data_IF_781407939489
#
_entry.id   IF_781407939489
#
_cell.length_a   1.000
_cell.length_b   1.000
_cell.length_c   1.000
_cell.angle_alpha   90.00
_cell.angle_beta   90.00
_cell.angle_gamma   90.00
#
_symmetry.space_group_name_H-M   'P 1'
#
loop_
_entity.id
_entity.type
_entity.pdbx_description
1 polymer ?
#
# COMPACT_ATOMS: atom_id res chain seq x y z
N UNK A 1 -7.14 3.32 -14.60
CA UNK A 1 -7.63 3.66 -12.69
C UNK A 1 -5.82 2.57 -11.93
N UNK A 2 -5.54 3.76 -11.21
CA UNK A 2 -3.91 3.58 -10.62
C UNK A 2 -4.28 2.35 -9.13
N UNK A 3 -3.44 1.93 -9.31
CA UNK A 3 -3.36 0.70 -8.45
C UNK A 3 -2.04 0.69 -6.93
N UNK A 4 -2.83 1.10 -6.02
CA UNK A 4 -2.41 1.15 -4.60
C UNK A 4 -2.54 -0.02 -3.82
N UNK A 5 -1.42 -1.16 -3.92
CA UNK A 5 -1.66 -2.30 -3.09
C UNK A 5 -0.82 -2.86 -2.15
N UNK A 6 -1.15 -2.74 -0.70
CA UNK A 6 -0.80 -2.90 0.23
C UNK A 6 0.21 -4.50 0.59
N UNK A 7 0.77 -4.49 1.25
CA UNK A 7 1.38 -5.61 1.36
C UNK A 7 1.70 -6.03 3.12
N UNK A 8 1.98 -6.80 3.70
CA UNK A 8 1.85 -7.32 5.15
C UNK A 8 1.90 -8.71 5.56
N UNK A 9 2.05 -8.77 6.48
CA UNK A 9 2.18 -10.10 7.21
C UNK A 9 1.27 -11.28 7.26
N UNK A 10 -0.23 -10.44 8.22
CA UNK A 10 -1.05 -11.36 7.90
C UNK A 10 -2.41 -10.02 7.37
N UNK A 11 -3.03 -11.12 6.65
CA UNK A 11 -3.90 -10.08 6.18
C UNK A 11 -5.19 -9.57 6.73
N UNK A 12 -5.69 -9.64 8.04
CA UNK A 12 -6.86 -8.69 8.76
C UNK A 12 -6.85 -7.76 8.41
N UNK A 13 -5.84 -7.33 9.44
CA UNK A 13 -5.83 -5.58 9.29
C UNK A 13 -5.50 -5.24 8.00
N UNK A 14 -4.69 -5.28 7.24
CA UNK A 14 -4.54 -4.34 6.28
C UNK A 14 -5.07 -4.75 5.16
N UNK A 15 -6.41 -5.62 5.16
CA UNK A 15 -7.57 -5.63 4.46
C UNK A 15 -8.29 -4.61 5.01
N UNK A 16 -8.49 -4.05 6.06
CA UNK A 16 -9.32 -2.75 6.94
C UNK A 16 -8.65 -1.97 6.43
N UNK A 17 -7.01 -1.68 6.62
CA UNK A 17 -6.78 -0.54 6.08
C UNK A 17 -6.96 -0.41 4.30
N UNK A 18 -6.52 -1.09 3.98
CA UNK A 18 -7.19 -1.10 1.87
C UNK A 18 -8.27 -0.55 2.56
N UNK A 19 -9.78 -0.81 3.01
CA UNK A 19 -10.79 -0.88 2.34
C UNK A 19 -10.57 1.01 3.27
N UNK A 20 -10.54 1.06 3.69
CA UNK A 20 -10.73 2.68 4.47
C UNK A 20 -9.75 3.41 3.95
N UNK A 21 -8.61 3.02 2.85
CA UNK A 21 -8.12 3.84 1.61
C UNK A 21 -9.06 4.08 0.54
N UNK A 22 -9.53 3.02 -0.06
CA UNK A 22 -10.30 2.63 -1.22
C UNK A 22 -11.73 3.58 -0.81
N UNK A 23 -12.52 3.64 0.60
CA UNK A 23 -13.61 4.49 0.89
C UNK A 23 -12.88 5.85 0.45
N UNK A 24 -11.92 5.93 1.00
CA UNK A 24 -11.43 7.88 0.87
C UNK A 24 -11.33 8.03 -0.63
N UNK A 25 -10.53 7.04 -1.14
CA UNK A 25 -9.83 6.98 -2.98
C UNK A 25 -11.68 7.29 -3.54
N UNK A 26 -12.91 6.94 -3.09
CA UNK A 26 -13.94 6.50 -3.39
C UNK A 26 -14.86 8.10 -3.34
N UNK A 27 -14.77 8.71 -1.94
CA UNK A 27 -15.28 9.76 -1.46
C UNK A 27 -14.67 11.10 -2.36
N UNK A 28 -13.72 10.98 -2.67
CA UNK A 28 -12.64 12.08 -3.29
C UNK A 28 -12.89 11.14 -4.94
N UNK A 29 -13.41 11.24 -5.61
CA UNK A 29 -13.51 10.27 -6.82
C UNK A 29 -12.33 10.51 -7.79
N UNK A 30 -11.64 10.07 -6.55
CA UNK A 30 -9.90 9.65 -7.19
C UNK A 30 -9.91 8.17 -8.21
N UNK A 31 -9.56 7.73 -9.06
CA UNK A 31 -9.39 6.79 -10.22
C UNK A 31 -8.09 5.69 -9.40
N UNK A 32 -8.36 5.35 -7.91
CA UNK A 32 -7.44 4.26 -7.45
C UNK A 32 -8.26 3.29 -6.75
N UNK A 33 -7.27 1.98 -6.84
CA UNK A 33 -8.06 0.38 -6.38
C UNK A 33 -6.64 0.06 -5.62
N UNK A 34 -7.19 -0.21 -4.66
CA UNK A 34 -6.65 -0.52 -3.18
C UNK A 34 -6.99 -1.66 -2.87
N UNK A 35 -5.88 -2.23 -2.68
CA UNK A 35 -5.97 -3.98 -2.36
C UNK A 35 -5.19 -4.32 -1.38
N UNK A 36 -5.25 -5.58 -0.23
CA UNK A 36 -4.16 -5.79 0.16
C UNK A 36 -3.66 -7.52 -0.08
N UNK A 37 -2.87 -7.82 0.15
CA UNK A 37 -2.33 -8.78 -0.19
C UNK A 37 -1.12 -9.06 1.31
N UNK A 38 -0.50 -10.76 1.30
CA UNK A 38 0.87 -10.95 2.22
C UNK A 38 1.78 -10.56 1.27
N UNK A 39 2.93 -10.65 2.42
CA UNK A 39 4.13 -10.33 1.73
C UNK A 39 4.87 -10.79 0.35
N UNK A 40 4.39 -12.53 1.05
CA UNK A 40 4.95 -13.54 -0.12
C UNK A 40 4.19 -13.58 -1.23
N UNK A 41 2.71 -12.54 -1.61
CA UNK A 41 2.66 -12.71 -2.95
C UNK A 41 3.26 -11.13 -3.43
N UNK A 42 4.27 -10.57 -3.23
CA UNK A 42 4.50 -9.01 -3.73
C UNK A 42 5.30 -9.29 -4.68
N UNK A 43 6.29 -9.74 -5.01
CA UNK A 43 6.86 -10.35 -6.64
C UNK A 43 5.54 -10.36 -7.51
N UNK A 44 5.32 -11.47 -7.18
CA UNK A 44 4.06 -11.99 -8.05
C UNK A 44 3.08 -11.10 -8.43
N UNK A 45 2.36 -10.19 -7.08
CA UNK A 45 1.40 -9.61 -7.97
C UNK A 45 2.01 -7.79 -8.58
N UNK A 46 3.56 -7.99 -8.35
CA UNK A 46 4.11 -6.33 -9.07
C UNK A 46 4.36 -6.66 -10.58
N UNK A 47 4.63 -8.54 -10.66
CA UNK A 47 5.22 -9.22 -12.23
C UNK A 47 3.40 -8.85 -12.64
N UNK A 48 2.83 -9.58 -12.06
CA UNK A 48 1.14 -9.93 -13.11
C UNK A 48 0.30 -8.58 -13.42
N UNK A 49 0.60 -7.27 -12.22
CA UNK A 49 -0.09 -6.22 -11.94
C UNK A 49 0.34 -5.21 -12.48
N UNK A 50 0.29 -3.95 -13.07
CA UNK A 50 0.99 -2.53 -13.45
C UNK A 50 0.56 -1.51 -12.09
N UNK A 51 1.46 -2.19 -10.94
CA UNK A 51 1.27 -0.91 -9.13
C UNK A 51 1.68 -0.11 -9.85
N UNK A 52 0.92 1.32 -9.38
CA UNK A 52 1.47 2.39 -9.39
C UNK A 52 2.78 2.55 -8.25
N UNK A 53 1.77 1.60 -6.91
CA UNK A 53 2.50 2.04 -5.68
C UNK A 53 2.52 0.19 -4.57
N UNK A 54 3.90 0.68 -4.15
CA UNK A 54 3.72 -0.66 -3.46
C UNK A 54 3.76 -0.05 -1.98
N UNK A 55 3.00 -0.52 -1.47
CA UNK A 55 2.85 0.27 -0.02
C UNK A 55 2.71 -1.01 1.43
N UNK A 56 3.66 -0.53 2.13
CA UNK A 56 3.71 -1.85 3.17
C UNK A 56 4.04 -1.47 4.39
N UNK A 57 3.04 -2.40 5.14
CA UNK A 57 2.68 -1.97 6.43
C UNK A 57 3.38 -2.29 7.31
N UNK A 58 3.63 -1.56 8.79
CA UNK A 58 4.63 -0.87 9.40
C UNK A 58 5.41 -2.59 10.18
N UNK A 59 4.67 -3.32 10.26
CA UNK A 59 4.98 -4.98 10.60
C UNK A 59 5.73 -5.00 9.98
N UNK A 60 6.02 -4.87 8.74
CA UNK A 60 7.07 -5.38 7.19
C UNK A 60 7.96 -4.32 6.91
N UNK A 61 8.09 -3.11 7.87
CA UNK A 61 8.88 -1.85 7.36
C UNK A 61 10.49 -2.32 7.13
N UNK A 62 11.09 -3.80 7.53
CA UNK A 62 12.35 -4.10 7.25
C UNK A 62 12.54 -4.66 5.83
N UNK A 63 11.07 -4.81 4.84
CA UNK A 63 11.56 -5.06 3.56
C UNK A 63 11.50 -4.03 2.87
N UNK A 64 11.38 -3.01 3.58
CA UNK A 64 11.72 -1.31 2.59
C UNK A 64 12.46 -1.50 1.70
N UNK A 65 14.07 -1.57 2.46
CA UNK A 65 15.34 -0.93 1.44
C UNK A 65 15.33 -2.20 0.36
N UNK A 66 14.90 -3.33 0.49
CA UNK A 66 14.81 -4.72 -0.48
C UNK A 66 14.36 -4.53 -1.64
N UNK A 67 12.71 -4.09 -1.37
CA UNK A 67 11.56 -3.62 -2.40
C UNK A 67 11.96 -2.77 -3.15
N UNK A 68 12.27 -1.59 -2.58
CA UNK A 68 13.09 -0.26 -3.04
C UNK A 68 14.20 -0.67 -4.31
N UNK A 69 15.40 -1.62 -3.80
CA UNK A 69 16.50 -1.37 -4.44
C UNK A 69 15.84 -2.31 -5.45
N UNK A 70 14.70 -2.55 -5.48
CA UNK A 70 14.29 -4.09 -6.65
C UNK A 70 13.16 -3.37 -7.75
N UNK A 71 12.26 -2.81 -7.06
CA UNK A 71 11.17 -1.94 -7.78
C UNK A 71 11.22 -0.23 -7.66
N UNK A 72 12.11 0.49 -6.91
CA UNK A 72 11.63 1.82 -6.24
C UNK A 72 12.22 2.65 -7.80
N UNK A 73 12.31 2.38 -8.69
CA UNK A 73 12.88 2.72 -10.23
C UNK A 73 11.70 3.15 -10.67
N UNK A 74 10.81 1.75 -10.71
CA UNK A 74 9.66 2.22 -11.82
C UNK A 74 8.27 1.61 -11.24
N UNK A 75 8.26 1.84 -9.14
CA UNK A 75 7.20 2.08 -8.67
C UNK A 75 7.22 2.69 -7.13
N UNK A 76 6.59 3.24 -7.10
CA UNK A 76 6.73 4.14 -5.44
C UNK A 76 6.47 3.24 -4.51
N UNK A 77 7.49 3.12 -3.46
CA UNK A 77 7.31 2.35 -2.70
C UNK A 77 7.41 3.24 -1.23
N UNK A 78 6.18 2.89 -0.31
CA UNK A 78 5.93 3.74 0.55
C UNK A 78 5.63 2.66 1.65
N UNK A 79 5.99 3.25 3.08
CA UNK A 79 5.92 2.37 4.41
C UNK A 79 4.81 2.88 4.84
N UNK A 80 3.32 2.26 5.75
CA UNK A 80 2.71 3.11 6.38
C UNK A 80 2.86 3.81 7.56
N UNK A 81 2.89 5.00 8.11
CA UNK A 81 3.83 4.93 9.46
C UNK A 81 2.75 3.97 10.60
N UNK A 82 3.31 3.82 11.68
CA UNK A 82 2.71 3.19 12.71
C UNK A 82 1.52 3.52 13.67
N UNK A 83 1.54 5.29 13.23
CA UNK A 83 0.50 5.94 14.02
C UNK A 83 -0.55 5.49 13.26
N UNK A 84 -0.80 6.01 11.97
CA UNK A 84 -1.46 5.78 10.72
C UNK A 84 -2.47 4.56 10.77
N UNK A 85 -1.09 3.67 10.86
CA UNK A 85 -1.82 2.41 11.26
C UNK A 85 -2.95 1.96 12.18
N UNK A 86 -2.07 2.31 13.01
CA UNK A 86 -2.60 2.15 14.53
C UNK A 86 -3.93 2.45 14.61
N UNK A 87 -4.25 3.65 14.00
CA UNK A 87 -5.82 4.18 13.74
C UNK A 87 -6.15 4.15 13.15
N UNK A 88 -6.13 2.72 12.10
CA UNK A 88 -6.32 2.56 11.00
C UNK A 88 -7.55 3.84 9.81
N UNK A 89 -5.73 4.72 9.92
CA UNK A 89 -6.27 6.16 9.22
C UNK A 89 -5.88 6.50 7.82
N UNK A 90 -6.74 5.52 6.98
CA UNK A 90 -6.78 5.80 5.68
C UNK A 90 -6.86 6.89 4.58
N UNK A 91 -7.31 8.00 5.07
CA UNK A 91 -7.18 9.49 4.60
C UNK A 91 -5.54 9.68 4.77
N UNK A 92 -5.30 9.70 5.99
CA UNK A 92 -3.61 9.91 5.88
C UNK A 92 -2.90 9.22 5.37
N UNK A 93 -2.92 8.19 5.71
CA UNK A 93 -2.47 7.40 4.84
C UNK A 93 -2.40 7.35 3.40
N UNK A 94 -2.89 7.27 2.57
CA UNK A 94 -3.33 7.71 1.20
C UNK A 94 -3.38 9.11 0.83
N UNK A 95 -3.49 9.98 1.97
CA UNK A 95 -2.88 11.69 1.64
C UNK A 95 -1.13 11.59 1.76
N UNK A 96 -0.62 10.80 2.09
CA UNK A 96 0.62 10.59 2.37
C UNK A 96 1.57 10.24 0.99
N UNK A 97 0.84 9.13 0.19
CA UNK A 97 1.08 8.10 -0.49
C UNK A 97 0.93 9.09 -1.98
N UNK A 98 -0.14 9.96 -1.70
CA UNK A 98 -0.24 11.05 -2.87
C UNK A 98 0.75 11.89 -3.39
N UNK A 99 1.36 12.08 -2.47
CA UNK A 99 2.07 13.88 -2.10
C UNK A 99 3.67 13.04 -2.51
N UNK A 100 3.64 12.01 -2.85
CA UNK A 100 5.03 11.33 -2.46
C UNK A 100 5.36 11.50 -4.43
#
# INVERSE_FOLDING_TARGET
MKKFYLFCDAGMSTSLMASRMQKVADANKLPIEVKAFGQKDLDMMVEQHNLDAIILGPQVKHLYDKVNEKYGKDHLVYVIESQDYGNMDGERALKKVLKL
#
